data_IF_510237047499
#
_entry.id   IF_510237047499
#
_cell.length_a   1.000
_cell.length_b   1.000
_cell.length_c   1.000
_cell.angle_alpha   90.00
_cell.angle_beta   90.00
_cell.angle_gamma   90.00
#
_symmetry.space_group_name_H-M   'P 1'
#
loop_
_entity.id
_entity.type
_entity.pdbx_description
1 polymer ?
#
# COMPACT_ATOMS: atom_id res chain seq x y z
N UNK A 1 -2.33 17.77 -12.55
CA UNK A 1 -2.96 17.11 -11.20
C UNK A 1 -1.55 17.69 -10.56
N UNK A 2 -1.67 18.11 -8.85
CA UNK A 2 -0.72 18.22 -8.38
C UNK A 2 0.07 16.39 -7.58
N UNK A 3 1.22 16.50 -7.70
CA UNK A 3 1.98 15.96 -7.12
C UNK A 3 1.14 14.97 -5.71
N UNK A 4 0.94 13.69 -6.15
CA UNK A 4 0.18 12.77 -4.98
C UNK A 4 0.84 11.75 -4.07
N UNK A 5 0.70 11.61 -3.00
CA UNK A 5 1.58 10.13 -2.34
C UNK A 5 0.26 8.92 -1.91
N UNK A 6 0.53 8.13 -2.54
CA UNK A 6 -0.27 6.19 -2.40
C UNK A 6 0.38 5.82 -1.13
N UNK A 7 -1.06 5.87 -0.68
CA UNK A 7 -1.14 4.83 0.38
C UNK A 7 -1.45 4.04 0.36
N UNK A 8 -1.08 2.79 0.35
CA UNK A 8 -1.79 1.83 1.02
C UNK A 8 -1.95 0.78 2.34
N UNK A 9 -3.20 0.24 2.56
CA UNK A 9 -3.09 -0.37 3.52
C UNK A 9 -3.61 -1.93 3.51
N UNK A 10 -2.53 -2.78 3.44
CA UNK A 10 -3.07 -4.30 3.54
C UNK A 10 -3.38 -4.33 4.88
N UNK A 11 -4.34 -3.91 5.72
CA UNK A 11 -4.79 -3.75 7.45
C UNK A 11 -5.97 -5.02 7.01
N UNK A 12 -5.30 -6.35 7.03
CA UNK A 12 -5.60 -7.69 7.35
C UNK A 12 -7.45 -7.38 8.13
N UNK A 13 -8.14 -7.00 7.66
CA UNK A 13 -9.53 -7.20 8.11
C UNK A 13 -9.84 -8.71 7.99
N UNK A 14 -9.25 -9.44 8.81
CA UNK A 14 -9.38 -10.95 8.32
C UNK A 14 -10.88 -11.24 8.89
N UNK A 15 -11.41 -11.04 7.89
CA UNK A 15 -12.91 -11.79 8.60
C UNK A 15 -13.05 -13.35 8.71
N UNK A 16 -14.01 -14.05 9.36
CA UNK A 16 -13.92 -15.29 9.96
C UNK A 16 -13.68 -16.28 8.89
N UNK A 17 -13.65 -15.71 7.47
CA UNK A 17 -13.20 -16.28 6.32
C UNK A 17 -12.00 -15.96 6.03
N UNK A 18 -10.91 -15.46 6.50
CA UNK A 18 -9.96 -15.26 6.14
C UNK A 18 -9.37 -14.39 5.14
N UNK A 19 -10.39 -14.07 4.78
CA UNK A 19 -10.12 -13.08 3.68
C UNK A 19 -9.79 -11.28 4.19
N UNK A 20 -8.42 -11.18 3.32
CA UNK A 20 -8.09 -10.34 3.54
C UNK A 20 -8.25 -8.80 2.60
N UNK A 21 -8.27 -7.71 3.33
CA UNK A 21 -8.44 -6.87 2.11
C UNK A 21 -7.17 -5.41 1.47
N UNK A 22 -7.07 -5.04 0.58
CA UNK A 22 -5.79 -4.37 0.90
C UNK A 22 -6.93 -2.54 -0.03
N UNK A 23 -6.28 -1.52 0.97
CA UNK A 23 -7.21 -0.63 0.21
C UNK A 23 -5.94 0.17 -0.22
N UNK A 24 -6.42 1.11 -1.09
CA UNK A 24 -5.46 2.69 -1.83
C UNK A 24 -6.06 3.68 -1.67
N UNK A 25 -5.34 4.43 -1.44
CA UNK A 25 -5.49 5.63 -1.19
C UNK A 25 -4.62 7.02 -1.26
N UNK A 26 -5.32 7.49 -1.81
CA UNK A 26 -4.19 8.65 -2.99
C UNK A 26 -4.38 10.08 -1.82
N UNK A 27 -3.07 10.46 -1.39
CA UNK A 27 -3.54 11.57 -0.27
C UNK A 27 -2.27 12.98 -0.89
N UNK A 28 -3.15 13.75 -1.31
CA UNK A 28 -2.65 15.27 -2.10
C UNK A 28 -3.08 16.41 -0.80
N UNK A 29 -2.69 17.62 -0.98
CA UNK A 29 -3.03 18.99 -0.67
C UNK A 29 -4.37 18.94 -0.39
N UNK A 30 -4.89 18.41 -1.29
CA UNK A 30 -6.48 18.79 -1.51
C UNK A 30 -6.83 17.13 -0.10
N UNK A 31 -6.33 16.47 0.09
CA UNK A 31 -6.76 15.69 1.10
C UNK A 31 -6.50 14.32 0.63
N UNK A 32 -7.66 13.31 1.25
CA UNK A 32 -7.75 11.75 0.73
C UNK A 32 -8.08 11.22 0.53
N UNK A 33 -8.51 10.50 -0.83
CA UNK A 33 -9.29 9.89 -1.80
C UNK A 33 -9.33 8.56 -1.69
N UNK A 34 -9.95 7.88 -1.57
CA UNK A 34 -10.29 6.31 -1.99
C UNK A 34 -10.42 6.37 -3.21
N UNK A 35 -9.41 4.95 -3.56
CA UNK A 35 -9.41 5.03 -5.14
C UNK A 35 -9.81 3.77 -5.27
N UNK A 36 -9.38 2.19 -4.43
CA UNK A 36 -9.83 1.14 -4.60
C UNK A 36 -9.65 0.32 -3.50
N UNK A 37 -10.23 -1.03 -3.49
CA UNK A 37 -10.33 -2.07 -2.12
C UNK A 37 -10.10 -3.53 -3.19
N UNK A 38 -8.44 -3.98 -3.18
CA UNK A 38 -8.68 -5.44 -3.31
C UNK A 38 -8.95 -6.25 -2.29
N UNK A 39 -9.41 -7.45 -2.93
CA UNK A 39 -9.85 -8.25 -1.74
C UNK A 39 -8.84 -9.64 -2.41
N UNK A 40 -8.00 -9.90 -1.35
CA UNK A 40 -6.39 -11.42 -1.63
C UNK A 40 -7.86 -12.51 -0.79
N UNK A 41 -7.47 -13.36 -1.60
CA UNK A 41 -7.63 -14.84 -1.11
C UNK A 41 -6.90 -15.58 -0.61
N UNK A 42 -6.83 -16.38 0.42
CA UNK A 42 -5.88 -16.79 1.44
C UNK A 42 -4.64 -17.30 0.81
N UNK A 43 -4.73 -18.57 -0.75
CA UNK A 43 -3.93 -19.06 -1.14
C UNK A 43 -3.16 -17.79 -2.06
N UNK A 44 -3.48 -16.54 -2.05
CA UNK A 44 -2.45 -15.78 -3.20
C UNK A 44 -1.20 -15.20 -1.91
N UNK A 45 -0.14 -15.50 -3.02
CA UNK A 45 1.13 -14.84 -2.59
C UNK A 45 1.08 -13.44 -2.03
N UNK A 46 1.07 -12.94 -0.82
CA UNK A 46 1.06 -11.75 -0.74
C UNK A 46 1.96 -10.53 -1.33
N UNK A 47 3.00 -10.87 -1.47
CA UNK A 47 4.32 -10.43 -2.13
C UNK A 47 3.81 -9.82 -3.88
N UNK A 48 3.74 -10.91 -4.71
CA UNK A 48 2.82 -10.61 -6.18
C UNK A 48 1.88 -9.59 -6.33
N UNK A 49 1.13 -9.86 -5.08
CA UNK A 49 -0.27 -9.90 -5.23
C UNK A 49 -0.58 -7.89 -5.13
N UNK A 50 0.61 -8.00 -4.10
CA UNK A 50 0.45 -6.22 -4.14
C UNK A 50 1.24 -5.46 -5.03
N UNK A 51 2.27 -6.10 -5.24
CA UNK A 51 3.47 -5.38 -6.77
C UNK A 51 2.39 -5.55 -7.89
N UNK A 52 1.35 -6.80 -8.31
CA UNK A 52 0.64 -6.06 -9.22
C UNK A 52 -0.61 -5.24 -8.91
N UNK A 53 -1.33 -4.71 -7.74
CA UNK A 53 -1.62 -3.84 -7.42
C UNK A 53 -0.82 -2.35 -7.47
N UNK A 54 0.07 -2.56 -6.92
CA UNK A 54 0.63 -1.21 -7.18
C UNK A 54 1.27 -0.89 -8.14
N UNK A 55 1.93 -1.60 -9.52
CA UNK A 55 2.13 -1.55 -10.79
C UNK A 55 0.17 -0.92 -11.64
N UNK A 56 -0.30 -1.29 -11.61
CA UNK A 56 -1.77 -1.15 -11.76
C UNK A 56 -1.92 0.18 -11.43
N UNK A 57 -2.11 0.90 -10.11
CA UNK A 57 -2.24 1.99 -9.44
C UNK A 57 -1.39 3.36 -10.25
N UNK A 58 -0.38 2.70 -10.27
CA UNK A 58 0.81 3.48 -10.55
C UNK A 58 0.69 3.84 -12.41
N UNK A 59 0.35 2.75 -12.80
CA UNK A 59 -0.56 2.73 -14.20
C UNK A 59 -1.59 3.68 -14.59
N UNK A 60 -2.23 3.72 -13.31
CA UNK A 60 -3.50 4.45 -13.81
C UNK A 60 -3.66 5.97 -13.17
N UNK A 61 -2.58 6.03 -12.69
CA UNK A 61 -2.65 7.47 -12.19
C UNK A 61 -1.26 8.29 -12.84
N UNK A 62 -0.09 7.40 -13.32
CA UNK A 62 1.15 7.82 -13.78
C UNK A 62 1.84 8.08 -13.02
N UNK A 63 3.24 7.56 -13.20
CA UNK A 63 4.62 7.89 -12.46
C UNK A 63 4.81 8.84 -11.66
N UNK A 64 4.90 9.74 -12.70
CA UNK A 64 5.45 11.07 -12.74
C UNK A 64 4.40 11.93 -12.08
N UNK A 65 3.21 11.31 -11.51
CA UNK A 65 1.88 12.23 -10.93
C UNK A 65 2.15 11.57 -8.90
N UNK A 66 3.33 10.70 -9.14
CA UNK A 66 3.45 10.20 -7.11
C UNK A 66 5.05 10.45 -7.01
N UNK A 67 4.99 10.93 -5.91
CA UNK A 67 6.27 10.73 -5.17
C UNK A 67 6.52 10.49 -4.23
N UNK A 68 5.52 9.52 -3.67
CA UNK A 68 5.50 8.44 -2.65
C UNK A 68 4.88 7.50 -2.39
N UNK A 69 5.37 6.29 -1.74
CA UNK A 69 4.40 4.91 -1.44
C UNK A 69 4.83 4.77 -0.31
N UNK A 70 3.47 4.87 0.71
CA UNK A 70 3.21 4.51 2.09
C UNK A 70 2.47 3.21 2.39
N UNK A 71 3.54 2.46 3.07
CA UNK A 71 3.16 0.56 3.45
C UNK A 71 2.34 0.74 4.95
N UNK A 72 1.49 0.01 5.31
CA UNK A 72 0.99 -0.25 6.75
C UNK A 72 2.26 -1.55 6.78
N UNK A 73 3.11 -1.67 7.46
CA UNK A 73 3.75 -2.85 7.86
C UNK A 73 3.56 -4.23 8.51
N UNK A 74 2.53 -4.56 7.74
CA UNK A 74 2.13 -6.03 8.43
C UNK A 74 3.00 -7.18 8.08
N UNK A 75 3.72 -7.18 7.03
CA UNK A 75 4.53 -7.79 6.47
C UNK A 75 6.28 -7.65 5.94
N UNK A 76 7.03 -8.22 6.03
CA UNK A 76 8.51 -8.15 5.66
C UNK A 76 8.53 -8.39 4.31
N UNK A 77 7.77 -8.06 3.54
CA UNK A 77 8.13 -8.35 1.79
C UNK A 77 9.21 -7.12 1.25
N UNK A 78 10.09 -7.33 1.55
CA UNK A 78 11.82 -6.37 1.23
C UNK A 78 11.56 -6.35 -0.20
N UNK A 79 11.58 -7.43 -1.09
CA UNK A 79 11.67 -7.82 -2.18
C UNK A 79 11.18 -7.58 -3.06
N UNK A 80 9.73 -7.32 -2.84
CA UNK A 80 8.50 -7.05 -3.31
C UNK A 80 8.83 -5.34 -3.91
N UNK A 81 9.15 -4.58 -2.91
CA UNK A 81 9.40 -3.35 -2.60
C UNK A 81 10.52 -2.70 -3.39
N UNK A 82 11.54 -3.39 -3.25
CA UNK A 82 12.88 -3.16 -3.58
C UNK A 82 12.50 -2.70 -5.57
N UNK A 83 11.55 -3.98 -6.16
CA UNK A 83 11.44 -4.09 -7.96
C UNK A 83 10.72 -3.35 -8.38
N UNK A 84 10.07 -2.32 -7.27
CA UNK A 84 9.27 -1.19 -7.34
C UNK A 84 10.00 0.15 -7.43
N UNK A 85 11.25 0.01 -6.68
CA UNK A 85 11.96 1.37 -6.30
C UNK A 85 12.87 1.02 -7.73
N UNK A 86 13.34 -0.22 -7.91
CA UNK A 86 14.20 -0.24 -9.21
C UNK A 86 13.23 0.15 -10.54
N UNK A 87 11.97 0.34 -10.33
CA UNK A 87 11.23 0.29 -11.86
C UNK A 87 11.38 2.00 -12.18
N UNK A 88 10.69 2.62 -10.31
CA UNK A 88 10.57 4.23 -10.29
C UNK A 88 11.34 4.68 -8.79
N UNK A 89 12.40 5.01 -9.75
CA UNK A 89 13.57 5.19 -8.76
C UNK A 89 13.45 6.68 -8.01
N UNK A 90 12.27 7.54 -8.84
CA UNK A 90 12.13 9.13 -8.08
C UNK A 90 10.92 8.41 -7.01
N UNK A 91 10.44 7.74 -7.05
CA UNK A 91 9.56 7.31 -6.12
C UNK A 91 9.57 7.05 -4.52
N UNK A 92 9.46 8.08 -3.73
CA UNK A 92 9.93 7.27 -2.14
C UNK A 92 9.08 6.36 -1.30
N UNK A 93 9.76 5.34 -0.75
CA UNK A 93 9.13 4.76 -0.60
C UNK A 93 9.07 5.23 1.66
N UNK A 94 8.04 4.49 1.95
CA UNK A 94 8.32 4.91 4.08
C UNK A 94 6.76 4.04 4.77
N UNK A 95 7.61 3.72 5.67
CA UNK A 95 6.59 3.27 6.55
C UNK A 95 5.84 3.78 7.29
N UNK A 96 3.81 3.73 7.14
CA UNK A 96 3.18 4.27 7.94
C UNK A 96 3.01 3.78 9.14
N UNK A 97 3.49 5.45 10.17
CA UNK A 97 3.36 5.47 11.63
C UNK A 97 2.53 5.02 12.68
N UNK A 98 0.94 4.91 11.77
CA UNK A 98 0.08 4.20 12.19
C UNK A 98 -0.22 2.76 12.65
N UNK A 99 1.17 1.93 12.42
CA UNK A 99 1.20 0.75 12.44
C UNK A 99 2.07 0.56 14.11
N UNK A 100 3.13 1.57 14.52
CA UNK A 100 3.68 1.22 15.61
C UNK A 100 2.22 1.57 16.62
N UNK A 101 1.29 2.68 16.34
CA UNK A 101 0.65 3.49 17.36
C UNK A 101 -0.69 1.84 17.32
N UNK A 102 -0.85 0.99 16.09
CA UNK A 102 -1.67 -0.28 16.64
C UNK A 102 -0.85 -1.27 17.17
N UNK A 103 0.40 -1.71 17.18
CA UNK A 103 1.03 -2.42 17.95
C UNK A 103 0.94 -2.03 19.41
N UNK A 104 1.02 -0.43 19.95
CA UNK A 104 0.98 -0.02 21.58
C UNK A 104 -0.41 -0.03 21.78
N UNK A 105 -1.44 -0.04 21.28
CA UNK A 105 -2.61 -0.53 21.41
C UNK A 105 -2.80 -1.64 21.35
N UNK A 106 -2.46 -3.04 20.88
CA UNK A 106 -2.23 -4.58 21.21
C UNK A 106 -1.79 -4.97 22.28
N UNK A 107 -0.92 -4.25 22.97
CA UNK A 107 -0.25 -4.53 23.83
C UNK A 107 -0.71 -4.30 25.14
N UNK A 108 -2.39 -3.57 25.14
CA UNK A 108 -2.77 -3.39 26.55
C UNK A 108 -4.15 -3.78 26.51
#
# INVERSE_FOLDING_TARGET
MGSTRLFYNSNTWTNLDQHSYINVVDYSPKGAMFLNSFERLADKKTETFLRDILVSVIGEIGAENIIQVIKNNASNNGLTDDLIMDRYPYIYKTKSSAYGVQLIVKDI
#
